data_IF_800387719065
#
_entry.id   IF_800387719065
#
_cell.length_a   1.000
_cell.length_b   1.000
_cell.length_c   1.000
_cell.angle_alpha   90.00
_cell.angle_beta   90.00
_cell.angle_gamma   90.00
#
_symmetry.space_group_name_H-M   'P 1'
#
loop_
_entity.id
_entity.type
_entity.pdbx_description
1 polymer ?
#
# COMPACT_ATOMS: atom_id res chain seq x y z
N UNK A 1 7.41 10.07 20.88
CA UNK A 1 7.09 9.80 19.42
C UNK A 1 7.95 8.76 18.82
N UNK A 2 6.98 8.48 17.73
CA UNK A 2 7.37 6.80 17.28
C UNK A 2 8.69 6.96 16.41
N UNK A 3 9.52 7.85 15.87
CA UNK A 3 10.06 8.66 14.97
C UNK A 3 9.92 7.89 13.36
N UNK A 4 8.54 8.09 13.29
CA UNK A 4 8.19 8.12 12.25
C UNK A 4 7.71 9.11 11.70
N UNK A 5 8.27 9.16 10.69
CA UNK A 5 8.43 9.96 9.10
C UNK A 5 7.15 9.81 8.08
N UNK A 6 5.77 10.10 8.44
CA UNK A 6 4.73 10.08 7.73
C UNK A 6 5.12 11.60 6.72
N UNK A 7 4.55 10.95 4.85
CA UNK A 7 4.80 11.85 4.10
C UNK A 7 3.64 12.43 3.54
N UNK A 8 3.46 14.16 4.22
CA UNK A 8 2.19 15.02 3.64
C UNK A 8 2.35 15.15 2.35
N UNK A 9 0.88 14.40 1.87
CA UNK A 9 0.39 15.07 0.95
C UNK A 9 -0.93 15.74 0.54
N UNK A 10 -0.47 16.99 0.25
CA UNK A 10 -1.26 18.02 -0.02
C UNK A 10 -1.98 17.47 -1.57
N UNK A 11 -3.15 18.15 -1.83
CA UNK A 11 -3.74 18.06 -2.99
C UNK A 11 -2.70 18.15 -4.10
N UNK A 12 -2.25 18.95 -4.70
CA UNK A 12 -1.22 19.39 -5.80
C UNK A 12 -0.21 17.70 -5.20
N UNK A 13 0.70 17.39 -4.28
CA UNK A 13 1.41 16.06 -4.41
C UNK A 13 0.33 15.07 -4.32
N UNK A 14 -0.83 14.93 -4.13
CA UNK A 14 -1.78 13.55 -4.55
C UNK A 14 -2.13 13.29 -5.98
N UNK A 15 -2.20 14.74 -7.13
CA UNK A 15 -2.74 14.97 -8.14
C UNK A 15 -1.36 14.51 -8.75
N UNK A 16 0.18 14.83 -8.38
CA UNK A 16 1.28 14.24 -8.92
C UNK A 16 1.40 12.30 -8.93
N UNK A 17 1.35 12.24 -7.81
CA UNK A 17 1.12 11.08 -7.08
C UNK A 17 -0.21 10.00 -8.29
N UNK A 18 -0.72 10.65 -8.42
CA UNK A 18 -2.07 9.55 -9.38
C UNK A 18 -1.56 9.83 -10.31
N UNK A 19 -0.77 10.45 -11.34
CA UNK A 19 -0.92 10.95 -12.64
C UNK A 19 0.54 9.64 -12.94
N UNK A 20 1.49 10.21 -11.73
CA UNK A 20 2.73 9.02 -11.36
C UNK A 20 2.34 7.43 -11.58
N UNK A 21 1.78 6.88 -10.53
CA UNK A 21 1.41 5.67 -9.92
C UNK A 21 0.12 4.96 -10.80
N UNK A 22 -0.83 5.56 -11.39
CA UNK A 22 -1.91 5.52 -12.15
C UNK A 22 -1.76 5.33 -13.52
N UNK A 23 -0.96 6.50 -13.92
CA UNK A 23 -1.03 6.66 -15.21
C UNK A 23 0.17 6.32 -15.69
N UNK A 24 1.58 6.33 -15.12
CA UNK A 24 2.21 5.51 -15.70
C UNK A 24 2.82 4.11 -15.33
N UNK A 25 3.11 3.92 -13.91
CA UNK A 25 3.52 2.65 -13.75
C UNK A 25 2.65 1.76 -13.90
N UNK A 26 1.68 1.84 -13.48
CA UNK A 26 0.42 1.14 -13.55
C UNK A 26 0.26 0.32 -14.78
N UNK A 27 0.27 1.49 -15.78
CA UNK A 27 -0.51 1.66 -17.40
C UNK A 27 0.88 0.33 -18.21
N UNK A 28 1.90 1.25 -17.68
CA UNK A 28 3.14 0.35 -18.50
C UNK A 28 3.56 -0.80 -17.51
N UNK A 29 3.17 -1.10 -16.39
CA UNK A 29 3.13 -2.82 -16.07
C UNK A 29 1.72 -3.53 -16.51
N UNK A 30 0.89 -3.13 -16.81
CA UNK A 30 -0.32 -3.73 -17.74
C UNK A 30 0.28 -3.97 -18.88
N UNK A 31 0.73 -2.94 -19.76
CA UNK A 31 1.48 -2.82 -21.03
C UNK A 31 2.02 -4.23 -21.11
N UNK A 32 3.21 -4.63 -20.27
CA UNK A 32 4.44 -5.63 -19.99
C UNK A 32 3.79 -6.96 -19.53
N UNK A 33 2.52 -7.06 -18.89
CA UNK A 33 1.57 -8.62 -18.52
C UNK A 33 0.75 -8.82 -19.67
N UNK A 34 0.29 -8.12 -20.96
CA UNK A 34 -0.41 -7.99 -21.75
C UNK A 34 1.20 -8.53 -22.94
N UNK A 35 2.04 -8.16 -23.16
CA UNK A 35 2.96 -8.51 -23.74
C UNK A 35 3.59 -9.97 -23.46
N UNK A 36 3.30 -10.17 -22.11
CA UNK A 36 3.58 -11.74 -21.59
C UNK A 36 2.07 -12.99 -21.79
N UNK A 37 1.38 -12.41 -22.86
CA UNK A 37 -0.02 -12.99 -22.88
C UNK A 37 -1.19 -12.98 -22.02
N UNK A 38 -0.82 -12.01 -20.57
CA UNK A 38 -1.60 -11.98 -19.44
C UNK A 38 -2.71 -10.83 -19.78
N UNK A 39 -3.95 -11.61 -19.22
CA UNK A 39 -5.49 -10.58 -19.52
C UNK A 39 -5.21 -9.50 -18.63
N UNK A 40 -4.38 -8.82 -18.49
CA UNK A 40 -4.23 -7.28 -17.71
C UNK A 40 -5.11 -6.72 -17.09
N UNK A 41 -5.88 -5.70 -16.17
CA UNK A 41 -6.69 -5.06 -16.35
C UNK A 41 -5.57 -4.10 -14.97
N UNK A 42 -5.41 -2.51 -15.48
CA UNK A 42 -4.94 -1.87 -14.31
C UNK A 42 -6.37 -0.79 -14.18
N UNK A 43 -6.62 -0.70 -12.80
CA UNK A 43 -7.35 0.07 -11.91
C UNK A 43 -6.36 0.71 -10.54
N UNK A 44 -7.36 1.64 -9.94
CA UNK A 44 -6.84 2.12 -8.83
C UNK A 44 -7.89 1.19 -7.42
N UNK A 45 -7.51 1.99 -6.39
CA UNK A 45 -8.13 1.69 -5.17
C UNK A 45 -9.33 2.62 -5.42
N UNK A 46 -9.86 3.51 -5.30
CA UNK A 46 -10.39 4.78 -5.58
C UNK A 46 -11.50 4.03 -7.15
N UNK A 47 -11.06 3.14 -7.84
CA UNK A 47 -11.99 2.53 -8.83
C UNK A 47 -13.47 1.41 -8.48
N UNK A 48 -15.00 1.85 -8.21
CA UNK A 48 -15.42 1.07 -8.08
C UNK A 48 -15.50 1.35 -6.42
N UNK A 49 -14.69 2.06 -5.98
CA UNK A 49 -14.66 1.94 -4.35
C UNK A 49 -14.20 0.53 -3.69
N UNK A 50 -12.85 -0.23 -4.74
CA UNK A 50 -11.95 -0.93 -4.34
C UNK A 50 -11.46 -0.87 -3.16
N UNK A 51 -10.70 -0.01 -2.95
CA UNK A 51 -10.25 0.57 -1.36
C UNK A 51 -11.34 1.27 -0.46
N UNK A 52 -11.68 1.42 0.09
CA UNK A 52 -12.71 2.47 1.39
C UNK A 52 -11.35 3.17 1.94
N UNK A 53 -11.22 3.93 2.39
CA UNK A 53 -10.28 4.40 3.26
C UNK A 53 -10.90 5.95 4.42
N UNK A 54 -10.53 6.02 5.20
CA UNK A 54 -10.88 7.44 6.13
C UNK A 54 -9.83 8.14 5.88
N UNK A 55 -9.75 10.15 5.53
CA UNK A 55 -8.93 10.16 5.29
C UNK A 55 -8.93 10.99 6.78
N UNK A 56 -7.85 11.23 7.46
CA UNK A 56 -7.38 11.66 8.51
C UNK A 56 -7.29 13.50 8.61
N UNK A 57 -8.20 13.89 9.28
CA UNK A 57 -8.84 15.20 9.47
C UNK A 57 -7.54 16.39 10.12
N UNK A 58 -6.73 15.61 10.85
CA UNK A 58 -5.63 16.95 10.76
C UNK A 58 -4.78 15.64 11.38
N UNK A 59 -3.05 15.98 10.99
CA UNK A 59 -2.05 15.54 11.35
C UNK A 59 -1.07 16.86 12.26
N UNK A 60 -0.75 16.08 13.13
CA UNK A 60 -0.03 16.99 13.98
C UNK A 60 1.31 16.85 13.71
N UNK A 61 2.00 17.49 13.30
CA UNK A 61 3.45 17.59 12.60
C UNK A 61 4.68 18.69 13.61
N UNK A 62 5.72 18.09 13.91
CA UNK A 62 6.39 19.00 14.70
C UNK A 62 7.79 19.85 13.83
N UNK A 63 7.74 21.01 13.74
CA UNK A 63 8.23 21.54 12.77
C UNK A 63 9.08 22.60 13.44
N UNK A 64 10.53 22.45 13.57
CA UNK A 64 11.55 23.57 14.54
C UNK A 64 10.87 23.49 16.06
N UNK A 65 10.55 22.72 16.36
CA UNK A 65 9.82 22.55 17.85
C UNK A 65 8.94 22.91 18.19
N UNK A 66 8.40 23.25 17.23
CA UNK A 66 6.47 23.81 17.04
C UNK A 66 5.56 23.02 16.25
N UNK A 67 4.47 22.75 17.36
CA UNK A 67 3.50 21.73 17.16
C UNK A 67 2.37 22.69 15.84
N UNK A 68 2.68 22.12 14.66
CA UNK A 68 1.39 23.00 13.27
C UNK A 68 0.44 21.13 13.23
N UNK A 69 -0.30 21.99 13.26
CA UNK A 69 -2.01 21.37 12.72
C UNK A 69 -1.97 21.24 11.39
N UNK A 70 -1.64 20.19 10.04
CA UNK A 70 -2.04 20.19 8.87
C UNK A 70 -3.62 19.61 8.61
N UNK A 71 -4.31 20.35 8.01
CA UNK A 71 -5.16 19.88 7.56
C UNK A 71 -5.74 19.70 6.30
N UNK A 72 -4.61 19.76 5.56
CA UNK A 72 -4.72 19.49 3.70
C UNK A 72 -3.86 18.27 3.51
N UNK A 73 -3.94 17.14 4.55
CA UNK A 73 -3.19 15.58 4.08
C UNK A 73 -4.40 14.92 3.40
N UNK A 74 -4.01 14.65 2.24
CA UNK A 74 -4.46 13.43 1.44
C UNK A 74 -4.45 11.94 1.82
N UNK A 75 -3.79 12.11 2.79
CA UNK A 75 -3.40 10.15 3.38
C UNK A 75 -4.80 9.57 3.94
N UNK A 76 -4.67 8.56 3.49
CA UNK A 76 -5.92 7.13 3.67
C UNK A 76 -5.58 6.14 4.80
N UNK A 77 -6.33 5.60 5.67
CA UNK A 77 -6.32 4.49 6.24
C UNK A 77 -7.59 3.83 5.90
N UNK A 78 -7.23 3.00 5.17
CA UNK A 78 -8.19 1.90 4.32
C UNK A 78 -8.57 1.11 5.60
N UNK A 79 -9.92 1.36 5.52
CA UNK A 79 -11.34 0.37 5.74
C UNK A 79 -11.08 -0.67 5.72
N UNK A 80 -12.17 -0.81 3.99
CA UNK A 80 -12.39 -2.24 3.65
C UNK A 80 -12.20 -2.08 2.43
N UNK A 81 -12.25 -3.42 1.61
CA UNK A 81 -12.18 -3.87 0.31
C UNK A 81 -13.04 -4.34 -0.57
N UNK A 82 -13.59 -3.70 -1.73
CA UNK A 82 -14.32 -4.42 -2.49
C UNK A 82 -14.16 -5.64 -3.33
N UNK A 83 -13.98 -6.89 -2.02
CA UNK A 83 -13.53 -8.12 -2.90
C UNK A 83 -14.87 -8.76 -3.88
N UNK A 84 -15.88 -7.55 -3.56
CA UNK A 84 -17.12 -8.18 -5.10
C UNK A 84 -16.25 -7.83 -6.20
N UNK A 85 -15.96 -6.98 -6.40
CA UNK A 85 -15.17 -6.89 -7.95
C UNK A 85 -14.37 -7.07 -8.19
N UNK A 86 -13.07 -7.27 -7.46
CA UNK A 86 -12.16 -8.38 -7.71
C UNK A 86 -12.64 -10.06 -8.29
N UNK A 87 -13.42 -10.46 -7.12
CA UNK A 87 -13.89 -12.03 -8.09
C UNK A 87 -14.45 -11.50 -9.27
N UNK A 88 -15.28 -10.78 -9.26
CA UNK A 88 -15.88 -10.37 -10.94
C UNK A 88 -15.39 -10.22 -12.11
N UNK A 89 -14.11 -9.64 -11.80
CA UNK A 89 -12.65 -9.26 -12.31
C UNK A 89 -11.79 -10.93 -12.63
N UNK A 90 -11.92 -11.40 -11.81
CA UNK A 90 -10.90 -12.76 -11.81
C UNK A 90 -11.44 -13.88 -12.25
N UNK A 91 -13.29 -14.15 -12.31
CA UNK A 91 -13.77 -14.91 -12.97
C UNK A 91 -14.10 -14.66 -14.45
N UNK A 92 -14.02 -13.37 -14.54
CA UNK A 92 -14.22 -13.38 -15.86
C UNK A 92 -12.92 -12.95 -16.74
N UNK A 93 -11.61 -13.88 -16.09
CA UNK A 93 -10.32 -14.14 -16.71
C UNK A 93 -9.56 -12.81 -16.78
N UNK A 94 -9.64 -11.59 -15.94
CA UNK A 94 -8.72 -10.45 -15.93
C UNK A 94 -8.12 -10.71 -15.18
N UNK A 95 -6.84 -10.02 -14.90
CA UNK A 95 -5.74 -10.08 -14.07
C UNK A 95 -5.56 -8.55 -13.46
N UNK A 96 -6.15 -8.33 -12.20
CA UNK A 96 -6.27 -6.89 -11.71
C UNK A 96 -5.15 -6.28 -11.18
N UNK A 97 -4.59 -5.31 -11.89
CA UNK A 97 -3.12 -4.44 -11.26
C UNK A 97 -3.78 -3.50 -10.42
N UNK A 98 -3.70 -3.69 -9.19
CA UNK A 98 -4.13 -2.20 -8.60
C UNK A 98 -3.16 -1.08 -7.98
N UNK A 99 -2.83 -0.34 -8.21
CA UNK A 99 -2.30 1.01 -8.07
C UNK A 99 -3.19 1.61 -6.41
N UNK A 100 -2.12 1.70 -5.77
CA UNK A 100 -2.46 2.54 -4.22
C UNK A 100 -3.46 3.68 -3.98
N UNK A 101 -4.41 4.17 -4.79
CA UNK A 101 -5.08 5.16 -4.47
C UNK A 101 -6.41 4.67 -4.20
N UNK A 102 -6.81 5.13 -2.89
CA UNK A 102 -7.76 4.68 -2.19
C UNK A 102 -8.74 5.79 -2.55
N UNK A 103 -10.46 5.12 -2.36
CA UNK A 103 -11.49 6.27 -2.31
C UNK A 103 -11.85 6.50 -0.86
N UNK A 104 -12.34 7.68 -0.69
CA UNK A 104 -13.01 8.28 0.73
C UNK A 104 -14.17 7.77 0.73
N UNK A 105 -14.93 7.86 1.80
CA UNK A 105 -16.25 8.06 2.02
C UNK A 105 -17.35 9.04 0.83
N UNK A 106 -16.50 10.13 1.25
CA UNK A 106 -16.87 11.39 -0.23
C UNK A 106 -16.63 11.50 -0.99
N UNK A 107 -15.90 10.06 -1.61
CA UNK A 107 -15.10 10.24 -3.25
C UNK A 107 -14.38 10.68 -3.38
N UNK A 108 -13.29 11.28 -2.76
CA UNK A 108 -11.93 11.79 -2.64
C UNK A 108 -10.95 11.09 -3.15
N UNK A 109 -10.18 11.14 -3.73
CA UNK A 109 -9.16 9.87 -3.79
C UNK A 109 -8.14 10.28 -2.30
N UNK A 110 -7.47 9.32 -2.25
CA UNK A 110 -6.70 9.06 -1.33
C UNK A 110 -5.09 8.49 -0.98
N UNK A 111 -4.17 8.65 -0.96
CA UNK A 111 -2.83 8.04 -1.01
C UNK A 111 -2.84 7.19 0.23
N UNK A 112 -2.62 5.86 -0.15
CA UNK A 112 -2.86 4.92 1.16
C UNK A 112 -0.95 4.44 0.82
N UNK A 113 -0.70 3.40 2.28
CA UNK A 113 0.24 2.70 2.08
C UNK A 113 0.20 1.65 1.42
N UNK A 114 0.99 1.11 0.23
CA UNK A 114 0.96 -0.40 -0.83
C UNK A 114 1.33 -1.01 -0.37
N UNK A 115 1.86 -1.78 0.76
CA UNK A 115 2.06 -3.07 1.50
C UNK A 115 0.77 -2.86 2.06
N UNK A 116 -0.09 -2.07 2.99
CA UNK A 116 -1.09 -1.91 3.59
C UNK A 116 -2.39 -2.58 2.79
N UNK A 117 -2.37 -2.01 1.64
CA UNK A 117 -3.21 -1.94 0.77
C UNK A 117 -3.24 -3.77 -0.06
N UNK A 118 -2.37 -4.36 -0.11
CA UNK A 118 -2.10 -5.11 -0.61
C UNK A 118 -2.12 -6.19 0.21
N UNK A 119 -2.08 -6.32 1.87
CA UNK A 119 -2.47 -7.04 2.35
C UNK A 119 -4.07 -7.03 2.97
N UNK A 120 -4.51 -6.42 2.65
CA UNK A 120 -5.61 -5.78 2.59
C UNK A 120 -6.73 -7.05 1.54
N UNK A 121 -6.10 -6.66 0.55
CA UNK A 121 -6.71 -7.02 -0.87
C UNK A 121 -6.74 -8.88 -0.52
N UNK A 122 -5.05 -9.19 0.38
CA UNK A 122 -4.73 -10.95 0.13
C UNK A 122 -5.54 -11.09 1.41
N UNK A 123 -6.61 -10.27 2.12
CA UNK A 123 -7.03 -11.07 3.41
C UNK A 123 -8.53 -11.05 2.85
N UNK A 124 -9.13 -9.90 1.92
CA UNK A 124 -10.27 -9.63 1.44
C UNK A 124 -10.88 -10.79 0.68
N UNK A 125 -9.84 -11.27 -0.42
CA UNK A 125 -9.65 -12.50 -1.49
C UNK A 125 -9.54 -13.92 -0.60
N UNK A 126 -9.18 -13.78 0.64
CA UNK A 126 -8.48 -14.89 1.27
C UNK A 126 -7.72 -15.80 0.40
N UNK A 127 -6.59 -15.15 -0.02
CA UNK A 127 -5.67 -15.08 -0.44
C UNK A 127 -4.78 -16.28 0.33
N UNK A 128 -4.33 -17.56 -0.63
CA UNK A 128 -3.20 -18.18 0.02
C UNK A 128 -1.50 -17.64 0.47
N UNK A 129 -1.28 -16.86 -0.67
CA UNK A 129 -0.11 -16.55 -0.75
C UNK A 129 -0.15 -14.97 -0.85
N UNK A 130 0.72 -13.97 -0.24
CA UNK A 130 0.77 -12.69 -0.12
C UNK A 130 2.33 -12.59 -0.90
N UNK A 131 2.69 -12.44 -1.70
CA UNK A 131 4.20 -11.98 -2.15
C UNK A 131 4.20 -10.75 -2.18
N UNK A 132 5.89 -10.04 -1.61
CA UNK A 132 6.07 -8.80 -1.06
C UNK A 132 7.26 -8.60 -1.78
N UNK A 133 7.60 -7.87 -3.01
CA UNK A 133 8.39 -8.08 -3.48
C UNK A 133 9.29 -6.77 -3.35
N UNK A 134 10.96 -6.61 -2.78
CA UNK A 134 11.54 -5.95 -2.07
C UNK A 134 12.96 -5.45 -2.69
N UNK A 135 13.36 -4.08 -2.08
CA UNK A 135 14.34 -4.03 -2.32
C UNK A 135 15.91 -4.80 -1.93
N UNK A 136 15.42 -5.43 -0.56
CA UNK A 136 16.14 -6.01 0.21
C UNK A 136 15.94 -7.61 0.14
N UNK A 137 17.04 -8.35 0.67
CA UNK A 137 16.67 -10.10 0.98
C UNK A 137 15.24 -10.02 1.74
N UNK A 138 15.50 -9.58 2.72
CA UNK A 138 14.00 -9.86 3.25
C UNK A 138 14.48 -9.07 4.97
N UNK A 139 13.90 -9.63 6.11
CA UNK A 139 13.97 -9.13 7.49
C UNK A 139 15.47 -10.04 8.21
N UNK A 140 16.17 -9.37 8.36
CA UNK A 140 17.72 -9.55 9.02
C UNK A 140 17.21 -8.93 10.45
N UNK A 141 18.43 -10.08 11.52
CA UNK A 141 18.28 -9.52 12.61
C UNK A 141 19.22 -8.43 13.10
N UNK A 142 20.23 -8.62 12.06
CA UNK A 142 21.42 -6.82 12.04
C UNK A 142 21.39 -7.04 10.91
N UNK A 143 20.64 -5.46 10.41
CA UNK A 143 20.69 -4.81 9.02
C UNK A 143 21.96 -4.19 9.02
N UNK A 144 22.84 -4.18 7.96
CA UNK A 144 22.05 -4.56 6.81
C UNK A 144 23.20 -6.14 6.35
N UNK A 145 23.64 -7.01 7.11
CA UNK A 145 24.41 -8.14 7.46
C UNK A 145 23.20 -9.10 7.03
N UNK A 146 23.60 -9.37 5.79
CA UNK A 146 22.48 -10.62 4.80
C UNK A 146 22.63 -12.29 5.68
N UNK A 147 23.77 -12.69 6.22
CA UNK A 147 23.98 -13.53 6.91
C UNK A 147 23.17 -13.85 8.16
N UNK A 148 22.51 -12.86 8.58
CA UNK A 148 21.79 -12.96 9.26
C UNK A 148 20.00 -13.04 9.00
N UNK A 149 20.01 -13.13 7.83
CA UNK A 149 18.49 -13.25 7.24
C UNK A 149 17.26 -14.47 7.67
N UNK A 150 16.68 -13.84 8.05
CA UNK A 150 15.28 -14.35 8.84
C UNK A 150 14.26 -14.85 7.64
N UNK A 151 14.85 -16.54 7.39
CA UNK A 151 14.16 -17.16 6.64
C UNK A 151 12.82 -17.41 6.31
N UNK A 152 12.23 -18.00 7.75
CA UNK A 152 10.94 -17.97 8.15
C UNK A 152 10.73 -17.96 9.48
N UNK A 153 9.16 -17.13 9.78
CA UNK A 153 8.52 -16.89 10.96
C UNK A 153 7.17 -16.86 11.09
N UNK A 154 7.40 -18.14 12.17
CA UNK A 154 5.95 -18.79 12.56
C UNK A 154 4.83 -17.69 12.97
N UNK A 155 4.18 -18.01 13.20
CA UNK A 155 3.08 -16.80 13.56
C UNK A 155 3.29 -16.44 15.09
N UNK A 156 2.99 -17.79 15.41
CA UNK A 156 3.45 -17.44 17.37
C UNK A 156 4.73 -16.72 17.33
N UNK A 157 5.63 -16.58 16.70
CA UNK A 157 6.94 -15.56 16.98
C UNK A 157 6.60 -13.90 16.15
N UNK A 158 5.76 -14.05 15.61
CA UNK A 158 5.85 -12.26 14.79
C UNK A 158 6.22 -11.75 15.57
N UNK A 159 5.86 -11.28 16.85
CA UNK A 159 6.03 -10.24 17.83
C UNK A 159 7.82 -9.98 18.54
N UNK A 160 8.19 -11.07 18.37
CA UNK A 160 9.81 -11.63 18.50
C UNK A 160 10.20 -10.95 17.62
N UNK A 161 9.89 -11.41 16.31
CA UNK A 161 10.06 -10.51 14.69
C UNK A 161 10.14 -9.32 14.41
N UNK A 162 9.10 -8.55 14.81
CA UNK A 162 8.78 -7.39 14.60
C UNK A 162 9.73 -6.40 15.61
N UNK A 163 10.44 -6.89 16.79
CA UNK A 163 11.96 -6.16 17.03
C UNK A 163 13.04 -6.10 16.44
N UNK A 164 13.12 -7.23 15.38
CA UNK A 164 13.89 -6.88 13.88
C UNK A 164 14.16 -5.91 13.09
N UNK A 165 12.79 -5.68 13.38
CA UNK A 165 12.28 -4.75 11.83
C UNK A 165 12.48 -3.14 11.92
N UNK A 166 13.19 -2.48 11.69
CA UNK A 166 13.95 -0.71 11.10
C UNK A 166 13.16 -0.04 9.82
N UNK A 167 12.85 0.82 10.63
CA UNK A 167 12.43 1.79 9.48
C UNK A 167 11.08 1.52 9.01
N UNK A 168 10.62 1.35 7.54
CA UNK A 168 9.81 1.03 6.58
C UNK A 168 9.54 -0.35 6.70
N UNK A 169 10.18 -1.42 7.06
CA UNK A 169 10.08 -3.10 7.40
C UNK A 169 9.21 -3.26 8.53
N UNK A 170 8.79 -2.26 9.56
CA UNK A 170 7.98 -2.16 10.28
C UNK A 170 6.52 -2.02 9.49
N UNK A 171 6.48 -2.04 8.65
CA UNK A 171 5.22 -2.25 7.95
C UNK A 171 4.53 -3.28 6.93
N UNK A 172 5.61 -3.45 6.35
CA UNK A 172 5.44 -4.95 6.13
C UNK A 172 4.97 -6.26 6.60
#
# INVERSE_FOLDING_TARGET
PSGYTSRYTDRGTLEVFCMAVNGKVNTLLVEQLQKLGVNALGLSGLDGKLLLANRKESIQSIENGKRKIIRDDYTGKIESVNAGLLHLLLDAGYLPVVAPVACSQNGEALNVDADRAAAMLAGALKAENLLLLTAVPGLMRKFPDESTLIKSIPQAKLDEAIQFAEGRMKKK
#
